data_IF_249987572238
#
_entry.id   IF_249987572238
#
_cell.length_a   1.000
_cell.length_b   1.000
_cell.length_c   1.000
_cell.angle_alpha   90.00
_cell.angle_beta   90.00
_cell.angle_gamma   90.00
#
_symmetry.space_group_name_H-M   'P 1'
#
loop_
_entity.id
_entity.type
_entity.pdbx_description
1 polymer ?
#
# COMPACT_ATOMS: atom_id res chain seq x y z
N UNK A 1 -20.90 13.34 43.20
CA UNK A 1 -20.25 12.89 41.92
C UNK A 1 -21.55 12.12 40.70
N UNK A 2 -21.99 13.23 39.71
CA UNK A 2 -23.11 12.53 39.11
C UNK A 2 -22.52 11.34 38.16
N UNK A 3 -23.23 10.08 38.14
CA UNK A 3 -22.84 8.49 37.86
C UNK A 3 -22.94 9.10 36.07
N UNK A 4 -22.25 9.68 35.64
CA UNK A 4 -22.62 9.69 34.01
C UNK A 4 -21.53 8.57 33.98
N UNK A 5 -20.69 8.27 34.28
CA UNK A 5 -20.57 6.86 33.87
C UNK A 5 -20.47 5.64 35.00
N UNK A 6 -21.82 5.34 34.92
CA UNK A 6 -22.14 4.20 35.63
C UNK A 6 -22.20 2.76 34.90
N UNK A 7 -22.60 1.63 35.08
CA UNK A 7 -22.41 0.63 34.64
C UNK A 7 -22.86 0.93 33.10
N UNK A 8 -24.04 1.83 32.62
CA UNK A 8 -24.52 2.19 31.28
C UNK A 8 -22.99 2.54 30.42
N UNK A 9 -22.34 3.31 31.15
CA UNK A 9 -21.20 4.48 30.36
C UNK A 9 -19.93 3.29 30.46
N UNK A 10 -20.07 2.03 31.23
CA UNK A 10 -18.98 1.12 30.83
C UNK A 10 -19.17 0.80 29.96
N UNK A 11 -20.79 0.13 29.79
CA UNK A 11 -21.01 -0.75 28.62
C UNK A 11 -20.87 0.03 27.43
N UNK A 12 -20.94 1.50 27.72
CA UNK A 12 -21.09 1.95 26.18
C UNK A 12 -19.66 2.33 25.95
N UNK A 13 -18.71 2.36 26.57
CA UNK A 13 -17.28 2.43 26.43
C UNK A 13 -16.90 0.73 25.90
N UNK A 14 -17.17 -0.41 26.09
CA UNK A 14 -17.21 -1.36 25.59
C UNK A 14 -17.01 -1.68 24.12
N UNK A 15 -18.93 -0.98 23.89
CA UNK A 15 -19.40 -0.96 22.49
C UNK A 15 -18.65 -0.27 22.00
N UNK A 16 -18.15 0.87 21.81
CA UNK A 16 -17.31 1.96 21.07
C UNK A 16 -15.71 1.33 21.22
N UNK A 17 -15.49 0.73 21.89
CA UNK A 17 -13.91 -0.59 21.32
C UNK A 17 -13.89 -1.73 20.75
N UNK A 18 -15.01 -1.98 20.80
CA UNK A 18 -15.54 -2.99 19.80
C UNK A 18 -15.70 -2.67 18.27
N UNK A 19 -16.76 -1.60 18.56
CA UNK A 19 -16.59 -0.90 17.03
C UNK A 19 -15.73 -0.65 16.35
N UNK A 20 -14.63 0.53 16.69
CA UNK A 20 -13.38 0.58 16.56
C UNK A 20 -12.72 -0.42 15.91
N UNK A 21 -12.13 -1.23 17.28
CA UNK A 21 -11.43 -2.42 16.70
C UNK A 21 -12.14 -3.57 15.67
N UNK A 22 -12.94 -3.75 15.40
CA UNK A 22 -13.87 -4.22 14.22
C UNK A 22 -14.01 -3.89 13.28
N UNK A 23 -14.12 -1.97 13.22
CA UNK A 23 -13.55 -1.32 11.55
C UNK A 23 -12.01 -1.69 11.24
N UNK A 24 -11.46 -1.70 12.05
CA UNK A 24 -9.36 -1.77 11.54
C UNK A 24 -9.42 -3.21 11.52
N UNK A 25 -10.24 -4.50 11.96
CA UNK A 25 -10.04 -5.30 11.84
C UNK A 25 -10.68 -5.90 10.46
N UNK A 26 -12.05 -5.07 10.05
CA UNK A 26 -11.91 -4.99 8.87
C UNK A 26 -10.97 -4.94 7.82
N UNK A 27 -10.68 -3.75 7.73
CA UNK A 27 -9.74 -2.63 7.26
C UNK A 27 -8.81 -3.47 6.53
N UNK A 28 -8.25 -3.97 7.79
CA UNK A 28 -6.95 -5.00 7.56
C UNK A 28 -6.80 -6.44 7.09
N UNK A 29 -8.22 -7.06 7.12
CA UNK A 29 -8.77 -7.68 5.79
C UNK A 29 -8.90 -7.63 4.77
N UNK A 30 -9.46 -6.33 4.39
CA UNK A 30 -9.39 -6.00 2.71
C UNK A 30 -8.18 -5.86 2.35
N UNK A 31 -7.01 -5.14 3.49
CA UNK A 31 -5.72 -4.36 3.02
C UNK A 31 -4.98 -5.72 2.41
N UNK A 32 -4.86 -7.04 3.18
CA UNK A 32 -4.30 -8.31 2.56
C UNK A 32 -4.63 -8.80 1.91
N UNK A 33 -6.01 -8.60 1.52
CA UNK A 33 -6.48 -9.49 0.22
C UNK A 33 -5.86 -8.36 -1.08
N UNK A 34 -5.93 -7.23 -0.88
CA UNK A 34 -5.46 -6.38 -1.82
C UNK A 34 -3.69 -6.49 -2.06
N UNK A 35 -3.23 -6.38 -1.24
CA UNK A 35 -1.93 -6.65 -0.63
C UNK A 35 -1.06 -8.40 -1.48
N UNK A 36 -2.38 -9.57 -1.57
CA UNK A 36 -1.93 -10.38 -2.25
C UNK A 36 -1.65 -10.57 -3.57
N UNK A 37 -3.49 -9.95 -3.60
CA UNK A 37 -3.72 -9.58 -5.31
C UNK A 37 -2.54 -8.75 -6.26
N UNK A 38 -1.65 -8.06 -5.43
CA UNK A 38 -0.69 -6.91 -6.16
C UNK A 38 0.56 -8.06 -6.03
N UNK A 39 0.91 -8.25 -4.94
CA UNK A 39 2.04 -9.37 -5.07
C UNK A 39 2.10 -10.16 -6.21
N UNK A 40 1.17 -11.08 -6.98
CA UNK A 40 0.47 -11.91 -7.60
C UNK A 40 0.62 -11.52 -9.09
N UNK A 41 0.36 -10.14 -8.86
CA UNK A 41 0.42 -9.67 -10.47
C UNK A 41 2.04 -9.06 -10.86
N UNK A 42 2.28 -10.14 -11.27
CA UNK A 42 3.79 -9.56 -12.13
C UNK A 42 3.78 -9.02 -13.26
N UNK A 43 4.48 -7.93 -13.22
CA UNK A 43 4.70 -7.35 -14.49
C UNK A 43 5.25 -8.36 -16.28
N UNK A 44 4.22 -8.71 -16.80
CA UNK A 44 4.56 -9.28 -17.57
C UNK A 44 5.46 -8.50 -19.00
N UNK A 45 6.10 -9.03 -19.34
CA UNK A 45 6.95 -8.41 -20.65
C UNK A 45 6.21 -8.63 -21.76
N UNK A 46 5.51 -8.21 -22.25
CA UNK A 46 4.49 -8.52 -23.30
C UNK A 46 5.49 -8.71 -24.84
N UNK A 47 6.87 -7.93 -24.83
CA UNK A 47 7.33 -7.74 -25.33
C UNK A 47 8.60 -7.57 -25.31
N UNK A 48 9.44 -8.92 -25.50
CA UNK A 48 11.12 -9.15 -25.16
C UNK A 48 11.86 -8.36 -26.15
N UNK A 49 11.21 -8.39 -27.15
CA UNK A 49 12.19 -7.47 -28.28
C UNK A 49 11.91 -6.15 -27.85
N UNK A 50 11.32 -5.41 -27.11
CA UNK A 50 11.06 -3.81 -27.08
C UNK A 50 11.82 -3.87 -25.88
N UNK A 51 12.78 -4.58 -24.98
CA UNK A 51 13.61 -4.78 -23.77
C UNK A 51 14.78 -4.51 -24.67
N UNK A 52 15.32 -3.11 -24.64
CA UNK A 52 16.42 -2.98 -25.21
C UNK A 52 17.44 -2.45 -24.33
N UNK A 53 18.54 -4.30 -24.13
CA UNK A 53 19.35 -3.65 -23.36
C UNK A 53 20.75 -2.63 -23.46
N UNK A 54 20.27 -2.61 -24.86
CA UNK A 54 21.62 -1.19 -25.53
C UNK A 54 20.48 -0.43 -26.42
N UNK A 55 20.46 0.31 -25.96
CA UNK A 55 19.78 1.44 -26.82
C UNK A 55 20.61 2.08 -27.53
N UNK A 56 20.95 2.33 -28.82
CA UNK A 56 21.83 2.77 -30.03
C UNK A 56 21.61 3.92 -30.08
N UNK A 57 20.44 4.75 -29.19
CA UNK A 57 20.06 6.09 -29.79
C UNK A 57 20.27 6.87 -28.66
N UNK A 58 20.87 6.16 -27.11
CA UNK A 58 21.50 7.09 -26.17
C UNK A 58 22.60 8.06 -26.41
N UNK A 59 23.45 7.78 -27.48
CA UNK A 59 24.14 8.04 -27.74
C UNK A 59 24.08 9.96 -28.38
N UNK A 60 22.70 9.96 -27.99
CA UNK A 60 22.16 11.27 -28.70
C UNK A 60 21.98 12.17 -27.66
N UNK A 61 22.23 11.84 -26.60
CA UNK A 61 21.47 12.03 -25.17
C UNK A 61 22.45 12.37 -24.03
N UNK A 62 24.04 11.99 -24.25
CA UNK A 62 25.25 12.03 -23.57
C UNK A 62 26.43 12.81 -24.45
N UNK A 63 26.77 13.88 -23.51
CA UNK A 63 27.79 15.24 -23.68
C UNK A 63 29.25 14.04 -23.27
N UNK A 64 30.16 13.76 -24.28
CA UNK A 64 31.54 13.57 -23.57
C UNK A 64 32.19 14.75 -23.17
N UNK A 65 32.14 15.23 -21.90
CA UNK A 65 33.15 16.09 -20.78
C UNK A 65 34.25 15.65 -20.97
N UNK A 66 35.26 16.59 -22.24
CA UNK A 66 36.34 16.43 -22.57
C UNK A 66 37.34 16.98 -21.10
N UNK A 67 38.10 16.02 -20.40
CA UNK A 67 38.59 16.40 -19.44
C UNK A 67 39.96 16.73 -19.86
N UNK A 68 40.28 18.33 -19.95
CA UNK A 68 41.58 18.73 -20.05
C UNK A 68 43.26 18.41 -19.42
#
# INVERSE_FOLDING_TARGET
MNGLFGINGLVGYVIAVVLVVGIAVFFSVVAIGVQKTQATHYYKLQDQSAIQMKNTKNDKHYELVQTK
#
